data_IF_637319021667
#
_entry.id   IF_637319021667
#
_cell.length_a   1.000
_cell.length_b   1.000
_cell.length_c   1.000
_cell.angle_alpha   90.00
_cell.angle_beta   90.00
_cell.angle_gamma   90.00
#
_symmetry.space_group_name_H-M   'P 1'
#
loop_
_entity.id
_entity.type
_entity.pdbx_description
1 polymer ?
#
# COMPACT_ATOMS: atom_id res chain seq x y z
N UNK A 1 27.44 4.63 11.74
CA UNK A 1 26.30 3.49 12.15
C UNK A 1 25.80 2.12 11.19
N UNK A 2 25.76 1.25 11.76
CA UNK A 2 25.59 0.37 10.99
C UNK A 2 23.38 0.55 9.88
N UNK A 3 23.61 -0.37 9.13
CA UNK A 3 22.33 0.56 8.44
C UNK A 3 21.09 0.09 8.98
N UNK A 4 20.91 -0.49 10.17
CA UNK A 4 20.15 -1.04 11.10
C UNK A 4 19.83 0.32 11.78
N UNK A 5 20.70 1.09 12.02
CA UNK A 5 20.97 2.38 13.34
C UNK A 5 20.32 3.10 12.35
N UNK A 6 20.49 3.55 11.07
CA UNK A 6 20.10 4.68 9.96
C UNK A 6 18.93 4.35 10.17
N UNK A 7 17.88 3.02 9.40
CA UNK A 7 16.46 2.80 9.32
C UNK A 7 16.04 2.83 10.56
N UNK A 8 16.69 3.03 11.67
CA UNK A 8 15.35 3.05 13.30
C UNK A 8 15.90 4.59 13.46
N UNK A 9 17.00 4.92 12.78
CA UNK A 9 16.92 6.79 13.71
C UNK A 9 16.00 7.54 12.57
N UNK A 10 15.81 6.85 11.13
CA UNK A 10 14.79 7.58 10.00
C UNK A 10 13.90 7.10 10.55
N UNK A 11 13.35 6.05 11.46
CA UNK A 11 11.70 5.61 11.61
C UNK A 11 11.11 6.61 12.90
N UNK A 12 12.57 6.87 13.71
CA UNK A 12 12.09 7.78 14.39
C UNK A 12 12.08 9.44 14.45
N UNK A 13 13.09 9.74 13.19
CA UNK A 13 12.42 11.10 12.77
C UNK A 13 11.42 11.43 11.86
N UNK A 14 10.68 10.03 11.47
CA UNK A 14 9.75 10.45 10.35
C UNK A 14 8.44 10.34 11.70
N UNK A 15 8.28 10.37 12.83
CA UNK A 15 7.38 10.01 14.15
C UNK A 15 6.41 8.93 13.11
N UNK A 16 6.51 7.87 12.89
CA UNK A 16 5.94 6.66 12.28
C UNK A 16 6.24 5.97 13.45
N UNK A 17 4.86 4.62 13.33
CA UNK A 17 4.80 3.89 14.49
C UNK A 17 5.44 2.63 13.48
N UNK A 18 6.57 2.23 14.33
CA UNK A 18 7.27 0.63 13.81
C UNK A 18 7.38 -0.08 15.09
N UNK A 19 7.83 -1.33 14.85
CA UNK A 19 8.16 -2.34 15.41
C UNK A 19 9.13 -3.46 14.83
N UNK A 20 10.37 -3.88 15.46
CA UNK A 20 11.28 -4.38 14.94
C UNK A 20 11.35 -5.89 15.19
N UNK A 21 10.64 -6.81 14.73
CA UNK A 21 10.19 -7.75 14.74
C UNK A 21 11.26 -9.18 15.03
N UNK A 22 12.36 -8.99 14.50
CA UNK A 22 13.40 -9.44 14.27
C UNK A 22 14.87 -8.20 13.83
N UNK A 23 15.94 -8.55 14.38
CA UNK A 23 17.37 -7.82 13.72
C UNK A 23 16.95 -7.48 12.81
N UNK A 24 17.03 -5.54 12.37
CA UNK A 24 17.01 -5.64 10.63
C UNK A 24 15.82 -5.89 10.11
N UNK A 25 14.26 -6.42 10.54
CA UNK A 25 12.99 -6.36 10.31
C UNK A 25 12.34 -5.72 10.81
N UNK A 26 11.86 -4.18 10.12
CA UNK A 26 10.98 -3.07 11.08
C UNK A 26 9.79 -3.39 10.23
N UNK A 27 8.35 -3.42 10.84
CA UNK A 27 7.28 -3.19 10.59
C UNK A 27 7.13 -1.62 10.85
N UNK A 28 6.60 -0.93 9.69
CA UNK A 28 6.03 0.28 10.18
C UNK A 28 4.46 0.33 9.52
N UNK A 29 3.85 1.16 10.27
CA UNK A 29 2.49 1.58 9.49
C UNK A 29 2.55 2.47 9.34
N UNK A 30 1.89 2.87 8.23
CA UNK A 30 1.88 4.83 7.71
C UNK A 30 0.36 5.07 7.71
N UNK A 31 -0.10 6.22 7.89
CA UNK A 31 -1.67 6.79 7.58
C UNK A 31 -1.45 6.89 6.83
N UNK A 32 -2.56 6.47 5.68
CA UNK A 32 -2.83 7.28 4.85
C UNK A 32 -4.66 7.89 4.76
N UNK A 33 -4.85 8.50 3.89
CA UNK A 33 -6.10 9.49 3.70
C UNK A 33 -7.76 8.13 3.04
N UNK A 34 -6.94 7.44 1.86
CA UNK A 34 -8.10 6.87 0.98
C UNK A 34 -7.86 5.38 2.36
N UNK A 35 -6.67 4.97 1.77
CA UNK A 35 -6.10 3.58 2.61
C UNK A 35 -5.77 3.65 4.00
N UNK A 36 -6.50 3.26 5.06
CA UNK A 36 -6.57 3.82 6.35
C UNK A 36 -5.13 4.07 7.11
N UNK A 37 -4.59 2.34 6.51
CA UNK A 37 -2.93 1.86 6.93
C UNK A 37 -2.12 1.50 5.91
N UNK A 38 -1.77 1.50 5.58
CA UNK A 38 -0.40 1.00 4.85
C UNK A 38 0.95 0.36 5.57
N UNK A 39 0.81 -0.87 6.04
CA UNK A 39 1.65 -1.60 6.72
C UNK A 39 3.20 -2.22 5.88
N UNK A 40 3.46 -1.95 6.10
CA UNK A 40 4.89 -1.87 5.41
C UNK A 40 6.43 -2.26 6.08
N UNK A 41 7.22 -3.46 5.17
CA UNK A 41 7.82 -4.23 5.75
C UNK A 41 9.11 -3.54 5.51
N UNK A 42 10.36 -3.36 6.18
CA UNK A 42 11.60 -2.80 6.10
C UNK A 42 12.60 -3.68 6.33
N UNK A 43 12.65 -4.72 5.23
CA UNK A 43 13.94 -5.89 5.84
C UNK A 43 15.48 -5.73 5.37
N UNK A 44 16.07 -5.70 6.14
CA UNK A 44 17.64 -5.90 6.06
C UNK A 44 18.00 -7.00 5.36
N UNK A 45 18.66 -7.56 4.29
CA UNK A 45 19.06 -8.38 3.68
C UNK A 45 20.72 -8.51 3.54
N UNK A 46 21.52 -9.04 2.99
CA UNK A 46 23.07 -9.27 3.20
C UNK A 46 23.84 -8.20 2.18
N UNK A 47 22.51 -7.63 1.53
CA UNK A 47 22.89 -7.46 -0.22
C UNK A 47 21.70 -6.17 -0.44
N UNK A 48 21.05 -6.12 0.31
CA UNK A 48 20.44 -4.99 0.22
C UNK A 48 18.67 -5.21 1.30
N UNK A 49 18.42 -4.06 1.23
CA UNK A 49 16.87 -3.79 2.09
C UNK A 49 15.93 -3.93 0.91
N UNK A 50 15.26 -4.85 1.83
CA UNK A 50 13.44 -5.14 1.00
C UNK A 50 12.71 -4.24 1.28
N UNK A 51 12.14 -3.45 0.77
CA UNK A 51 10.54 -2.91 0.91
C UNK A 51 9.42 -3.28 0.40
N UNK A 52 8.47 -4.10 1.06
CA UNK A 52 7.70 -4.68 0.55
C UNK A 52 5.94 -3.77 1.97
N UNK A 53 5.12 -3.88 1.10
CA UNK A 53 3.95 -2.93 1.46
C UNK A 53 2.81 -3.74 0.73
N UNK A 54 1.50 -4.32 1.78
CA UNK A 54 0.60 -4.93 0.88
C UNK A 54 -0.36 -4.08 0.80
N UNK A 55 -1.14 -3.91 -0.52
CA UNK A 55 -1.97 -3.17 -1.08
C UNK A 55 -3.10 -3.46 -1.05
N UNK A 56 -3.71 -4.88 -1.41
CA UNK A 56 -4.60 -5.44 -1.66
C UNK A 56 -5.01 -6.84 -2.00
N UNK A 57 -6.05 -6.98 -1.65
CA UNK A 57 -6.08 -8.97 -1.91
C UNK A 57 -6.21 -8.52 -3.52
N UNK A 58 -6.05 -10.17 -4.20
CA UNK A 58 -7.05 -10.59 -5.04
C UNK A 58 -8.30 -9.45 -5.96
N UNK A 59 -8.09 -8.99 -6.69
CA UNK A 59 -9.21 -8.41 -7.69
C UNK A 59 -9.92 -9.57 -7.86
N UNK A 60 -11.70 -9.23 -7.18
CA UNK A 60 -12.87 -10.12 -7.70
C UNK A 60 -13.12 -10.39 -8.71
N UNK A 61 -13.28 -8.89 -9.65
CA UNK A 61 -13.77 -9.00 -11.19
C UNK A 61 -12.47 -8.09 -11.94
N UNK A 62 -12.90 -8.13 -13.19
CA UNK A 62 -12.00 -7.33 -14.46
C UNK A 62 -10.48 -7.52 -13.93
N UNK A 63 -9.80 -8.74 -13.84
CA UNK A 63 -8.11 -9.35 -13.41
C UNK A 63 -7.59 -8.52 -14.55
N UNK A 64 -7.92 -8.63 -15.65
CA UNK A 64 -6.98 -8.46 -16.76
C UNK A 64 -6.96 -6.69 -16.71
N UNK A 65 -7.86 -6.18 -16.60
CA UNK A 65 -8.06 -4.60 -16.34
C UNK A 65 -7.39 -3.94 -15.71
N UNK A 66 -7.48 -4.50 -14.32
CA UNK A 66 -6.56 -4.23 -12.88
C UNK A 66 -5.24 -4.27 -12.72
N UNK A 67 -5.16 -5.53 -13.46
CA UNK A 67 -3.50 -5.44 -13.34
C UNK A 67 -2.67 -5.03 -14.56
N UNK A 68 -3.56 -4.35 -15.49
CA UNK A 68 -3.15 -3.76 -16.62
C UNK A 68 -3.06 -2.30 -16.36
N UNK A 69 -4.02 -1.64 -15.43
CA UNK A 69 -4.06 -0.65 -14.56
C UNK A 69 -2.59 -0.74 -13.76
N UNK A 70 -2.41 -1.39 -12.87
CA UNK A 70 -1.54 -1.55 -11.76
C UNK A 70 0.24 -1.40 -12.65
N UNK A 71 0.28 -1.89 -13.56
CA UNK A 71 1.10 -2.41 -14.44
C UNK A 71 1.75 -1.15 -15.03
N UNK A 72 0.56 -0.30 -15.51
CA UNK A 72 0.98 0.61 -16.70
C UNK A 72 1.35 2.06 -15.61
N UNK A 73 1.04 2.09 -14.06
CA UNK A 73 1.78 3.06 -13.07
C UNK A 73 3.27 3.01 -13.03
N UNK A 74 3.73 1.24 -13.13
CA UNK A 74 5.38 1.09 -13.02
C UNK A 74 6.17 1.74 -13.76
N UNK A 75 6.07 2.02 -14.59
CA UNK A 75 6.96 3.46 -15.49
C UNK A 75 7.11 4.61 -14.81
N UNK A 76 6.29 5.24 -14.25
CA UNK A 76 6.36 6.25 -13.24
C UNK A 76 6.91 6.23 -11.85
N UNK A 77 6.81 5.24 -11.63
CA UNK A 77 7.69 4.69 -9.85
C UNK A 77 9.08 5.17 -9.54
N UNK A 78 9.49 5.13 -8.51
CA UNK A 78 10.14 5.09 -7.73
C UNK A 78 10.72 4.44 -6.70
N UNK A 79 11.67 3.57 -6.07
CA UNK A 79 11.77 2.41 -5.13
C UNK A 79 11.12 1.47 -5.32
N UNK A 80 9.57 1.85 -5.33
CA UNK A 80 8.83 0.28 -5.26
C UNK A 80 8.14 0.60 -6.72
N UNK A 81 7.48 -0.87 -6.89
CA UNK A 81 6.74 -1.38 -7.69
C UNK A 81 5.52 -2.09 -7.28
N UNK A 82 4.37 -2.03 -8.16
CA UNK A 82 3.56 -3.40 -8.18
C UNK A 82 3.83 -4.66 -8.78
N UNK A 83 3.86 -5.36 -7.43
CA UNK A 83 3.95 -7.00 -8.35
C UNK A 83 3.03 -7.72 -7.40
N UNK A 84 2.73 -9.06 -7.84
CA UNK A 84 1.79 -10.01 -7.19
C UNK A 84 2.70 -11.04 -6.72
N UNK A 85 1.71 -11.69 -5.71
CA UNK A 85 1.96 -13.02 -4.86
C UNK A 85 1.49 -14.10 -6.05
N UNK A 86 1.56 -15.15 -5.73
CA UNK A 86 1.56 -16.55 -6.66
C UNK A 86 -0.48 -16.50 -6.32
N UNK A 87 -1.10 -15.99 -5.10
CA UNK A 87 -2.91 -16.24 -5.91
C UNK A 87 -3.01 -14.77 -6.20
N UNK A 88 -2.18 -14.25 -6.41
CA UNK A 88 -2.96 -12.50 -7.45
C UNK A 88 -3.26 -11.40 -6.41
N UNK A 89 -2.99 -11.58 -4.96
CA UNK A 89 -2.42 -10.59 -4.02
C UNK A 89 -1.39 -9.62 -4.42
N UNK A 90 -1.76 -7.96 -4.41
CA UNK A 90 -1.35 -7.13 -4.56
C UNK A 90 -0.18 -6.13 -3.51
N UNK A 91 0.94 -5.69 -4.10
CA UNK A 91 1.95 -5.46 -3.63
C UNK A 91 2.63 -4.62 -4.02
N UNK A 92 2.98 -3.44 -3.43
CA UNK A 92 4.14 -2.12 -3.44
C UNK A 92 5.68 -3.17 -2.93
N UNK A 93 6.29 -3.16 -3.69
CA UNK A 93 7.64 -4.16 -3.73
C UNK A 93 9.04 -3.17 -3.92
N UNK A 94 9.96 -3.46 -3.23
CA UNK A 94 11.09 -2.62 -3.59
C UNK A 94 12.39 -3.25 -3.36
N UNK A 95 13.86 -2.50 -3.74
CA UNK A 95 14.73 -3.81 -3.14
C UNK A 95 15.67 -2.21 -3.55
N UNK A 96 16.65 -2.14 -2.35
CA UNK A 96 17.83 -0.93 -2.44
C UNK A 96 18.83 -1.31 -1.85
N UNK A 97 19.86 -1.04 -2.13
CA UNK A 97 21.29 -1.64 -1.94
C UNK A 97 21.53 -0.82 -0.93
N UNK A 98 22.03 -1.18 0.05
CA UNK A 98 22.28 -1.50 1.66
C UNK A 98 23.42 0.25 1.51
N UNK A 99 23.86 0.87 0.19
CA UNK A 99 25.39 2.07 0.25
C UNK A 99 24.12 2.86 0.25
N UNK A 100 22.97 2.79 -0.54
CA UNK A 100 22.10 3.55 -0.67
C UNK A 100 21.27 4.19 0.27
N UNK A 101 21.28 3.34 1.45
CA UNK A 101 20.39 3.70 3.01
C UNK A 101 20.66 4.69 3.48
N UNK A 102 20.37 6.03 3.62
CA UNK A 102 20.29 6.88 4.20
C UNK A 102 18.99 7.17 5.05
N UNK A 103 18.95 8.40 6.17
CA UNK A 103 17.43 9.23 6.45
C UNK A 103 16.31 9.53 5.53
N UNK A 104 17.07 10.52 4.11
CA UNK A 104 16.49 10.52 3.14
C UNK A 104 15.88 9.60 2.58
N UNK A 105 16.63 8.43 1.96
CA UNK A 105 15.93 7.74 1.20
C UNK A 105 14.85 6.33 2.03
N UNK A 106 15.09 6.32 3.00
CA UNK A 106 13.76 5.58 3.86
C UNK A 106 12.89 6.94 3.76
N UNK A 107 12.76 7.88 4.47
CA UNK A 107 11.77 8.83 3.64
C UNK A 107 10.92 9.18 2.72
N UNK A 108 12.12 9.01 1.96
CA UNK A 108 11.58 9.06 0.43
C UNK A 108 10.57 7.91 0.03
N UNK A 109 11.42 6.50 0.31
CA UNK A 109 10.48 5.36 -0.20
C UNK A 109 9.40 5.16 0.76
N UNK A 110 9.11 5.91 1.85
CA UNK A 110 7.89 6.03 2.97
C UNK A 110 6.84 6.83 2.09
N UNK A 111 7.52 7.67 1.60
CA UNK A 111 6.84 9.22 0.89
C UNK A 111 5.92 8.21 -0.27
N UNK A 112 6.65 7.62 -0.76
CA UNK A 112 6.62 6.66 -2.07
C UNK A 112 5.52 5.65 -2.27
N UNK A 113 5.91 4.43 -0.97
CA UNK A 113 4.73 3.46 -0.80
C UNK A 113 3.21 4.45 -0.30
N UNK A 114 3.66 5.04 0.95
CA UNK A 114 2.07 5.98 1.02
C UNK A 114 1.28 6.92 0.02
N UNK A 115 2.13 7.28 -1.33
CA UNK A 115 1.37 8.28 -2.39
C UNK A 115 0.66 7.12 -2.81
N UNK A 116 2.13 6.31 -3.39
CA UNK A 116 1.47 5.08 -4.28
C UNK A 116 -0.13 4.09 -4.08
N UNK A 117 0.40 3.64 -2.90
CA UNK A 117 -1.07 2.75 -2.17
C UNK A 117 -2.16 4.38 -1.95
N UNK A 118 -2.27 5.35 -1.61
CA UNK A 118 -3.06 6.29 -1.88
C UNK A 118 -3.58 6.56 -2.79
N UNK A 119 -2.86 7.45 -3.71
CA UNK A 119 -3.29 7.90 -5.19
C UNK A 119 -4.15 6.75 -6.12
N UNK A 120 -4.12 5.75 -5.85
CA UNK A 120 -4.23 4.57 -6.85
C UNK A 120 -4.99 3.32 -6.12
N UNK A 121 -5.43 3.33 -5.04
CA UNK A 121 -6.11 2.73 -4.44
C UNK A 121 -7.70 2.65 -4.32
N UNK A 122 -8.30 3.74 -4.34
CA UNK A 122 -9.98 3.99 -5.39
C UNK A 122 -10.12 3.32 -6.40
N UNK A 123 -8.94 4.12 -7.83
CA UNK A 123 -9.52 3.52 -8.47
C UNK A 123 -9.21 2.12 -8.99
N UNK A 124 -8.24 1.35 -8.17
CA UNK A 124 -8.27 -0.09 -8.10
C UNK A 124 -9.45 -0.86 -7.44
N UNK A 125 -9.99 -0.41 -6.74
CA UNK A 125 -10.99 -1.05 -6.11
C UNK A 125 -12.68 -0.53 -6.49
N UNK A 126 -12.27 0.51 -7.61
CA UNK A 126 -13.66 0.55 -8.83
C UNK A 126 -12.82 -0.59 -9.78
N UNK A 127 -12.05 -0.77 -10.07
CA UNK A 127 -12.14 -1.60 -11.17
C UNK A 127 -12.13 -3.42 -10.74
N UNK A 128 -11.60 -3.42 -9.41
CA UNK A 128 -11.66 -4.87 -9.40
C UNK A 128 -12.38 -5.44 -8.20
N UNK A 129 -13.19 -4.91 -7.68
CA UNK A 129 -14.17 -4.61 -6.53
C UNK A 129 -15.61 -4.20 -6.33
N UNK A 130 -15.85 -3.76 -7.98
CA UNK A 130 -17.01 -2.46 -7.80
C UNK A 130 -18.51 -3.28 -7.37
N UNK A 131 -18.43 -4.86 -7.39
CA UNK A 131 -19.49 -5.81 -7.39
C UNK A 131 -19.49 -5.80 -6.16
N UNK A 132 -18.50 -6.02 -5.36
CA UNK A 132 -18.48 -6.37 -3.98
C UNK A 132 -18.71 -5.26 -2.62
N UNK A 133 -18.37 -3.96 -3.56
CA UNK A 133 -18.65 -2.42 -2.98
C UNK A 133 -19.85 -2.38 -2.93
N UNK A 134 -20.61 -2.77 -4.21
CA UNK A 134 -22.34 -2.22 -4.34
C UNK A 134 -22.70 -3.07 -3.00
N UNK A 135 -22.78 -4.52 -3.11
CA UNK A 135 -23.61 -5.41 -2.38
C UNK A 135 -23.15 -4.91 -1.26
N UNK A 136 -21.80 -4.84 -0.25
CA UNK A 136 -21.72 -4.41 1.45
C UNK A 136 -21.81 -2.52 1.45
N UNK A 137 -22.48 -2.03 0.57
CA UNK A 137 -23.12 -0.48 0.61
C UNK A 137 -24.42 -1.55 1.01
N UNK A 138 -25.14 -1.79 0.15
CA UNK A 138 -26.92 -2.29 0.46
C UNK A 138 -26.79 -2.74 1.86
N UNK A 139 -26.26 -3.84 2.02
CA UNK A 139 -25.65 -4.67 3.36
C UNK A 139 -25.97 -3.66 4.65
N UNK A 140 -24.88 -2.42 4.63
CA UNK A 140 -25.02 -1.60 5.40
C UNK A 140 -26.20 -0.82 5.76
N UNK A 141 -26.86 0.44 4.64
CA UNK A 141 -27.96 0.66 4.25
C UNK A 141 -28.76 -0.27 5.34
N UNK A 142 -29.38 -1.66 4.76
CA UNK A 142 -30.51 -2.12 5.23
C UNK A 142 -30.47 -2.34 7.22
N UNK A 143 -28.94 -2.32 7.81
CA UNK A 143 -28.79 -2.66 9.05
C UNK A 143 -28.15 -0.85 9.74
N UNK A 144 -28.10 0.09 9.27
CA UNK A 144 -27.46 1.83 9.58
C UNK A 144 -26.58 1.66 10.15
N UNK A 145 -25.75 0.73 9.04
CA UNK A 145 -23.97 0.82 9.73
C UNK A 145 -23.50 1.83 9.12
N UNK A 146 -21.95 2.39 9.31
CA UNK A 146 -21.65 3.73 9.01
C UNK A 146 -21.02 3.13 7.47
N UNK A 147 -21.31 4.33 6.19
CA UNK A 147 -20.95 4.28 5.52
C UNK A 147 -19.73 5.42 5.02
N UNK A 148 -18.92 6.10 5.98
CA UNK A 148 -17.99 6.55 5.86
C UNK A 148 -16.70 6.32 4.96
N UNK A 149 -16.21 4.89 5.11
CA UNK A 149 -15.32 4.17 4.14
C UNK A 149 -16.07 3.73 2.75
N UNK A 150 -17.10 3.80 2.45
CA UNK A 150 -17.73 3.32 1.28
C UNK A 150 -18.17 4.83 0.28
N UNK A 151 -18.52 6.09 1.22
CA UNK A 151 -18.29 7.27 0.87
C UNK A 151 -17.46 7.68 -0.38
N UNK A 152 -16.26 7.36 -0.51
CA UNK A 152 -15.27 7.63 -1.83
C UNK A 152 -16.16 6.51 -3.45
N UNK A 153 -17.17 5.73 -3.23
CA UNK A 153 -17.83 4.63 -4.19
C UNK A 153 -18.95 4.91 -3.66
N UNK A 154 -19.96 6.04 -3.74
CA UNK A 154 -21.42 6.25 -3.61
C UNK A 154 -21.90 6.05 -4.95
N UNK A 155 -21.14 6.38 -5.74
CA UNK A 155 -21.78 6.64 -7.32
C UNK A 155 -21.72 5.14 -8.01
N UNK A 156 -21.27 4.09 -7.11
CA UNK A 156 -21.94 3.01 -7.66
C UNK A 156 -22.93 2.48 -7.20
N UNK A 157 -23.61 2.81 -5.72
CA UNK A 157 -24.80 2.87 -4.83
C UNK A 157 -25.96 3.29 -5.63
N UNK A 158 -25.46 4.87 -6.37
CA UNK A 158 -26.39 5.47 -7.60
C UNK A 158 -26.22 5.88 -8.51
N UNK A 159 -26.19 5.23 -9.80
CA UNK A 159 -25.70 5.50 -10.76
C UNK A 159 -26.39 6.71 -11.67
N UNK A 160 -27.36 6.98 -10.52
CA UNK A 160 -28.17 7.97 -11.17
C UNK A 160 -28.13 9.88 -10.70
N UNK A 161 -27.08 9.69 -9.76
CA UNK A 161 -27.36 10.87 -8.80
C UNK A 161 -25.85 11.77 -9.40
#
# INVERSE_FOLDING_TARGET
MNTREVVEAALKAAEVPFEEERPGAFVVTLPGKRKLATVTWLVIGDQAMLVEAFFCRQPDENHAQFYRFLLSKNGGMYGVHFALDPVGDVYLVGRIPLDAISEQEIDRLLGCVLTYSDDWFNRALELGFASTIKREWEWRVKRGESLKNLQAFAHFADPGS
#
